data_IF_372952839310
#
_entry.id   IF_372952839310
#
_cell.length_a   1.000
_cell.length_b   1.000
_cell.length_c   1.000
_cell.angle_alpha   90.00
_cell.angle_beta   90.00
_cell.angle_gamma   90.00
#
_symmetry.space_group_name_H-M   'P 1'
#
loop_
_entity.id
_entity.type
_entity.pdbx_description
1 polymer ?
#
# COMPACT_ATOMS: atom_id res chain seq x y z
N UNK A 1 -4.34 12.30 9.15
CA UNK A 1 -5.16 13.16 9.17
C UNK A 1 -4.82 14.55 8.56
N UNK A 2 -3.58 15.66 9.20
CA UNK A 2 -3.51 16.62 9.04
C UNK A 2 -2.84 16.94 7.40
N UNK A 3 -2.17 16.00 6.87
CA UNK A 3 -1.22 15.61 5.76
C UNK A 3 -2.48 15.32 4.32
N UNK A 4 -3.23 14.77 4.94
CA UNK A 4 -4.51 14.76 3.65
C UNK A 4 -5.37 15.88 3.41
N UNK A 5 -5.55 17.16 4.82
CA UNK A 5 -6.15 18.33 5.08
C UNK A 5 -5.44 19.54 4.00
N UNK A 6 -3.86 19.00 4.50
CA UNK A 6 -2.78 20.12 3.50
C UNK A 6 -3.10 19.54 1.99
N UNK A 7 -3.01 18.51 1.29
CA UNK A 7 -3.34 18.05 0.49
C UNK A 7 -4.36 18.24 -0.42
N UNK A 8 -5.23 18.50 0.39
CA UNK A 8 -6.93 19.50 -0.17
C UNK A 8 -6.56 20.79 -0.74
N UNK A 9 -5.59 21.04 0.00
CA UNK A 9 -5.97 22.69 -0.09
C UNK A 9 -4.48 22.89 -1.00
N UNK A 10 -3.64 22.41 -0.89
CA UNK A 10 -2.33 22.52 -1.71
C UNK A 10 -2.04 21.72 -3.33
N UNK A 11 -3.20 20.65 -3.82
CA UNK A 11 -2.76 19.50 -4.66
C UNK A 11 -3.98 20.46 -5.72
N UNK A 12 -3.55 20.65 -6.84
CA UNK A 12 -4.68 20.48 -7.97
C UNK A 12 -3.97 19.82 -9.53
N UNK A 13 -4.85 19.76 -10.37
CA UNK A 13 -4.82 19.00 -11.25
C UNK A 13 -2.85 19.42 -12.14
N UNK A 14 -2.64 18.60 -12.03
CA UNK A 14 -2.83 16.84 -12.58
C UNK A 14 -2.71 16.10 -11.47
N UNK A 15 -2.19 16.42 -10.41
CA UNK A 15 -2.14 15.46 -9.69
C UNK A 15 -3.01 15.28 -7.75
N UNK A 16 -4.52 15.85 -8.58
CA UNK A 16 -5.37 15.41 -8.27
C UNK A 16 -5.73 13.84 -7.50
N UNK A 17 -4.74 13.25 -8.61
CA UNK A 17 -5.43 11.72 -7.56
C UNK A 17 -4.17 11.08 -6.78
N UNK A 18 -3.38 12.02 -6.33
CA UNK A 18 -2.80 11.76 -5.34
C UNK A 18 -3.53 11.66 -3.91
N UNK A 19 -4.25 12.87 -3.87
CA UNK A 19 -5.05 13.12 -2.40
C UNK A 19 -6.16 11.82 -2.26
N UNK A 20 -6.66 11.11 -3.31
CA UNK A 20 -7.67 9.93 -3.15
C UNK A 20 -6.65 8.88 -2.59
N UNK A 21 -6.06 8.79 -3.57
CA UNK A 21 -4.78 7.22 -2.94
C UNK A 21 -4.12 7.24 -1.89
N UNK A 22 -3.59 8.48 -1.47
CA UNK A 22 -3.30 9.11 -0.18
C UNK A 22 -4.36 8.47 1.15
N UNK A 23 -5.44 9.24 0.99
CA UNK A 23 -6.67 8.86 1.61
C UNK A 23 -7.03 6.99 1.38
N UNK A 24 -6.69 6.52 0.64
CA UNK A 24 -7.07 5.26 0.52
C UNK A 24 -6.22 4.35 1.18
N UNK A 25 -4.82 5.13 1.15
CA UNK A 25 -3.69 3.87 1.67
C UNK A 25 -3.69 4.19 3.28
N UNK A 26 -4.74 5.34 3.79
CA UNK A 26 -4.80 5.80 5.47
C UNK A 26 -5.30 4.45 5.87
N UNK A 27 -6.92 4.47 5.35
CA UNK A 27 -8.23 3.68 6.10
C UNK A 27 -7.13 2.08 6.15
N UNK A 28 -5.87 1.13 5.55
CA UNK A 28 -5.83 -0.10 5.98
C UNK A 28 -5.15 0.34 7.30
N UNK A 29 -3.92 1.81 7.34
CA UNK A 29 -3.08 2.25 8.52
C UNK A 29 -4.38 2.46 10.02
N UNK A 30 -5.22 2.75 9.40
CA UNK A 30 -6.40 3.08 11.11
C UNK A 30 -7.01 2.04 11.20
N UNK A 31 -7.57 1.06 10.17
CA UNK A 31 -8.14 -0.44 10.22
C UNK A 31 -6.95 -0.95 11.31
N UNK A 32 -5.88 -1.57 11.51
CA UNK A 32 -5.01 -1.67 11.57
C UNK A 32 -4.48 -1.51 13.62
N UNK A 33 -4.64 -0.20 13.73
CA UNK A 33 -5.05 0.53 15.24
C UNK A 33 -5.98 -0.53 15.87
N UNK A 34 -7.11 -0.65 15.22
CA UNK A 34 -8.60 -1.30 15.65
C UNK A 34 -8.44 -2.79 15.15
N UNK A 35 -7.74 -3.84 14.87
CA UNK A 35 -7.38 -4.82 14.77
C UNK A 35 -6.23 -5.35 15.81
N UNK A 36 -5.56 -4.44 16.92
CA UNK A 36 -4.50 -4.71 17.36
C UNK A 36 -4.37 -6.04 18.34
N UNK A 37 -3.62 -6.76 18.41
CA UNK A 37 -3.50 -7.83 19.95
C UNK A 37 -3.49 -7.46 21.00
N UNK A 38 -3.79 -6.00 21.46
CA UNK A 38 -3.86 -5.33 22.66
C UNK A 38 -5.32 -5.41 23.37
N UNK A 39 -6.58 -5.28 22.17
CA UNK A 39 -7.94 -5.37 21.60
C UNK A 39 -8.33 -6.43 21.22
N UNK A 40 -8.71 -7.40 21.76
CA UNK A 40 -8.92 -8.98 21.16
C UNK A 40 -10.65 -8.81 21.04
N UNK A 41 -10.56 -8.51 19.69
CA UNK A 41 -11.81 -8.58 19.36
C UNK A 41 -12.70 -10.03 18.93
N UNK A 42 -13.77 -10.05 19.14
CA UNK A 42 -14.86 -11.40 18.80
C UNK A 42 -14.32 -11.83 17.61
N UNK A 43 -14.10 -13.06 16.93
CA UNK A 43 -13.96 -14.54 15.84
C UNK A 43 -14.84 -13.49 14.62
N UNK A 44 -16.20 -12.99 15.08
CA UNK A 44 -17.09 -13.06 14.20
C UNK A 44 -16.78 -11.52 13.55
N UNK A 45 -16.36 -10.71 14.04
CA UNK A 45 -15.41 -8.93 13.69
C UNK A 45 -14.28 -9.13 12.96
N UNK A 46 -13.45 -10.08 13.65
CA UNK A 46 -12.13 -9.97 13.18
C UNK A 46 -11.91 -10.21 11.76
N UNK A 47 -12.31 -11.42 11.70
CA UNK A 47 -12.03 -11.85 9.88
C UNK A 47 -12.85 -10.71 8.91
N UNK A 48 -14.02 -10.18 8.69
CA UNK A 48 -14.09 -8.98 8.27
C UNK A 48 -13.60 -8.18 8.06
N UNK A 49 -12.86 -7.66 9.35
CA UNK A 49 -11.76 -6.34 9.32
C UNK A 49 -10.60 -6.91 8.78
N UNK A 50 -10.31 -7.46 8.93
CA UNK A 50 -9.37 -8.10 8.30
C UNK A 50 -8.87 -8.06 6.80
N UNK A 51 -10.28 -8.24 6.24
CA UNK A 51 -10.70 -8.82 5.04
C UNK A 51 -11.06 -7.23 4.04
N UNK A 52 -11.46 -6.84 4.80
CA UNK A 52 -11.91 -5.09 4.57
C UNK A 52 -10.46 -4.32 4.57
N UNK A 53 -9.58 -4.71 5.46
CA UNK A 53 -8.38 -4.25 5.66
C UNK A 53 -7.71 -4.94 4.19
N UNK A 54 -7.47 -5.97 4.30
CA UNK A 54 -6.53 -6.89 2.83
C UNK A 54 -7.13 -5.84 1.57
N UNK A 55 -8.69 -5.43 1.55
CA UNK A 55 -8.91 -4.72 0.35
C UNK A 55 -8.40 -3.36 -0.16
N UNK A 56 -8.02 -2.99 1.08
CA UNK A 56 -7.86 -1.47 0.92
C UNK A 56 -6.02 -1.32 1.37
N UNK A 57 -5.50 -2.05 1.55
CA UNK A 57 -3.76 -2.64 2.23
C UNK A 57 -3.18 -2.55 0.84
N UNK A 58 -3.25 -2.60 -0.63
CA UNK A 58 -2.90 -2.74 -1.52
C UNK A 58 -2.52 -0.92 -2.20
N UNK A 59 -3.53 -0.36 -1.85
CA UNK A 59 -3.41 1.18 -1.47
C UNK A 59 -1.62 1.85 -1.23
N UNK A 60 -1.67 1.28 -0.14
CA UNK A 60 -0.40 1.67 0.53
C UNK A 60 1.15 1.46 -0.12
N UNK A 61 1.48 0.15 -1.06
CA UNK A 61 2.50 0.11 -1.40
C UNK A 61 2.22 0.93 -3.16
N UNK A 62 1.17 0.31 -3.56
CA UNK A 62 0.24 1.13 -4.56
C UNK A 62 1.04 2.48 -5.12
N UNK A 63 1.09 3.57 -3.54
CA UNK A 63 1.38 5.04 -4.13
C UNK A 63 3.05 5.00 -4.19
N UNK A 64 3.96 3.91 -4.19
CA UNK A 64 4.95 3.98 -4.35
C UNK A 64 5.46 3.87 -5.99
N UNK A 65 4.10 3.08 -6.87
CA UNK A 65 4.03 3.26 -8.24
C UNK A 65 3.62 4.93 -8.92
N UNK A 66 2.69 5.28 -7.95
CA UNK A 66 2.26 6.88 -8.37
C UNK A 66 3.99 7.89 -8.48
N UNK A 67 4.84 7.58 -7.92
CA UNK A 67 5.87 8.00 -8.56
C UNK A 67 6.34 8.16 -9.89
N UNK A 68 5.66 7.10 -10.59
CA UNK A 68 6.01 7.17 -12.08
C UNK A 68 5.60 8.49 -13.08
N UNK A 69 4.40 9.20 -11.57
CA UNK A 69 3.52 10.42 -12.38
C UNK A 69 5.02 11.56 -12.51
N UNK A 70 5.18 11.63 -11.71
CA UNK A 70 6.34 12.81 -11.35
C UNK A 70 7.43 12.47 -12.59
N UNK A 71 7.35 12.29 -13.90
CA UNK A 71 7.64 12.22 -15.33
C UNK A 71 6.57 13.45 -15.73
N UNK A 72 5.45 13.79 -15.05
CA UNK A 72 4.55 14.67 -15.60
C UNK A 72 5.16 16.49 -15.33
N UNK A 73 5.82 15.87 -14.21
CA UNK A 73 6.71 17.51 -13.69
C UNK A 73 7.79 17.65 -14.89
N UNK A 74 8.25 17.05 -15.89
CA UNK A 74 9.04 17.08 -17.29
C UNK A 74 10.39 17.86 -16.45
N UNK A 75 10.90 17.09 -15.31
CA UNK A 75 12.11 18.08 -14.28
C UNK A 75 13.36 17.98 -15.52
N UNK A 76 13.72 18.22 -16.55
CA UNK A 76 14.80 18.31 -16.99
C UNK A 76 14.77 19.17 -18.17
N UNK A 77 15.71 19.83 -18.38
CA UNK A 77 15.62 21.30 -19.24
C UNK A 77 16.45 20.95 -20.69
N UNK A 78 16.71 21.95 -21.56
CA UNK A 78 16.92 20.92 -22.98
C UNK A 78 18.90 20.66 -23.02
N UNK A 79 19.28 21.18 -21.62
CA UNK A 79 20.54 21.18 -21.29
C UNK A 79 21.05 19.72 -20.47
N UNK A 80 19.73 18.77 -20.81
CA UNK A 80 19.98 17.42 -19.89
C UNK A 80 20.03 17.77 -18.54
N UNK A 81 20.16 18.56 -17.90
CA UNK A 81 20.08 19.41 -16.58
C UNK A 81 18.48 19.40 -15.86
N UNK A 82 18.78 19.00 -14.62
CA UNK A 82 17.68 19.35 -13.44
C UNK A 82 17.10 21.08 -13.24
N UNK A 83 15.51 21.27 -13.74
CA UNK A 83 15.14 22.40 -13.67
C UNK A 83 15.23 22.78 -12.07
N UNK A 84 16.04 23.76 -11.30
CA UNK A 84 15.66 24.32 -10.31
C UNK A 84 14.70 25.08 -10.18
N UNK A 85 13.23 25.01 -11.16
CA UNK A 85 12.21 25.53 -10.34
C UNK A 85 10.90 24.92 -9.66
N UNK A 86 11.15 25.56 -8.60
CA UNK A 86 10.46 25.69 -7.13
C UNK A 86 9.00 24.78 -7.42
N UNK A 87 8.37 24.87 -8.42
CA UNK A 87 6.91 24.38 -8.72
C UNK A 87 7.05 22.46 -8.61
N UNK A 88 8.08 22.19 -9.19
CA UNK A 88 8.67 21.07 -9.61
C UNK A 88 9.23 19.86 -7.63
N UNK A 89 9.85 20.58 -7.20
CA UNK A 89 10.60 20.27 -6.35
C UNK A 89 9.37 20.40 -5.08
N UNK A 90 8.54 21.17 -5.01
CA UNK A 90 7.52 21.15 -4.20
C UNK A 90 6.59 19.97 -4.69
N UNK A 91 6.25 19.41 -5.87
CA UNK A 91 5.25 18.42 -6.10
C UNK A 91 6.16 17.25 -6.14
N UNK A 92 7.11 17.02 -6.21
CA UNK A 92 8.48 16.38 -5.72
C UNK A 92 8.12 15.98 -4.14
N UNK A 93 7.96 16.70 -3.57
CA UNK A 93 8.16 16.56 -2.01
C UNK A 93 7.11 16.11 -1.68
N UNK A 94 5.70 16.82 -2.13
CA UNK A 94 4.45 16.10 -1.34
C UNK A 94 4.05 14.72 -2.08
N UNK A 95 4.59 14.21 -3.32
CA UNK A 95 4.04 12.89 -4.01
C UNK A 95 5.69 11.82 -2.40
N UNK A 96 6.71 12.37 -2.68
CA UNK A 96 7.26 11.23 -1.72
C UNK A 96 6.91 11.45 -0.31
N UNK A 97 6.32 12.26 0.27
CA UNK A 97 5.91 12.82 1.52
C UNK A 97 4.74 11.67 1.57
N UNK A 98 3.90 11.47 0.63
CA UNK A 98 2.80 11.05 0.64
C UNK A 98 3.18 9.10 1.03
N UNK A 99 3.66 8.98 -0.62
CA UNK A 99 4.68 7.70 -1.13
C UNK A 99 5.23 6.93 -0.03
N UNK A 100 6.08 7.74 0.46
CA UNK A 100 7.11 7.22 1.73
C UNK A 100 6.31 7.01 3.31
N UNK A 101 5.51 7.93 3.49
CA UNK A 101 5.15 8.10 4.48
C UNK A 101 3.68 6.49 4.77
N UNK A 102 2.55 6.64 3.49
CA UNK A 102 1.83 5.99 3.65
C UNK A 102 2.71 4.37 3.49
N UNK A 103 3.64 4.05 2.52
CA UNK A 103 4.26 2.97 2.43
C UNK A 103 5.08 2.28 3.63
N UNK A 104 5.58 2.89 4.38
CA UNK A 104 6.39 2.66 5.87
C UNK A 104 5.18 2.36 6.87
N UNK A 105 3.52 3.67 7.03
CA UNK A 105 3.04 3.25 7.92
C UNK A 105 1.95 1.91 7.43
N UNK A 106 2.11 1.69 5.52
CA UNK A 106 1.08 0.61 5.43
C UNK A 106 1.97 -0.89 5.99
N UNK A 107 3.39 -0.46 5.93
CA UNK A 107 4.20 -2.30 6.09
C UNK A 107 4.37 -2.16 7.40
N UNK A 108 4.16 -1.41 8.59
CA UNK A 108 4.05 -1.67 10.08
C UNK A 108 2.52 -1.68 10.00
N UNK A 109 1.82 -1.65 9.73
CA UNK A 109 0.48 -1.91 9.65
C UNK A 109 0.34 -3.83 9.41
N UNK A 110 0.99 -4.04 8.43
CA UNK A 110 1.28 -5.42 7.63
C UNK A 110 1.70 -6.19 8.95
N UNK A 111 2.76 -5.76 9.77
CA UNK A 111 3.34 -6.32 10.60
C UNK A 111 2.91 -6.56 11.93
N UNK A 112 1.83 -5.83 12.08
CA UNK A 112 0.45 -6.10 13.16
C UNK A 112 -0.37 -6.75 13.04
N UNK A 113 -1.14 -6.74 11.76
CA UNK A 113 -2.17 -7.29 11.40
C UNK A 113 -1.21 -9.18 10.97
N UNK A 114 -0.56 -9.37 10.68
CA UNK A 114 0.07 -10.36 10.89
C UNK A 114 0.91 -11.19 11.65
N UNK A 115 1.13 -10.35 12.83
CA UNK A 115 1.12 -10.98 14.16
C UNK A 115 -0.42 -11.08 14.77
N UNK A 116 -1.07 -10.48 14.61
CA UNK A 116 -2.42 -10.62 15.05
C UNK A 116 -3.14 -11.59 14.28
N UNK A 117 -2.94 -12.20 13.09
CA UNK A 117 -3.21 -13.34 12.80
C UNK A 117 -2.39 -14.50 12.97
N UNK A 118 -1.00 -14.47 13.24
CA UNK A 118 -0.59 -15.48 13.37
C UNK A 118 -0.88 -15.93 15.10
N UNK A 119 -0.82 -15.22 16.39
CA UNK A 119 -1.39 -15.36 17.76
C UNK A 119 -2.78 -15.82 17.93
N UNK A 120 -3.67 -15.90 17.02
CA UNK A 120 -4.72 -16.17 16.68
C UNK A 120 -5.37 -17.96 16.57
N UNK A 121 -4.26 -18.22 15.09
CA UNK A 121 -4.04 -19.08 14.22
C UNK A 121 -3.00 -20.39 14.85
N UNK A 122 -1.85 -20.12 15.37
CA UNK A 122 -0.71 -20.79 15.69
C UNK A 122 0.00 -20.31 17.15
N UNK A 123 -0.56 -19.27 18.43
CA UNK A 123 -0.15 -19.31 19.34
C UNK A 123 0.98 -17.97 19.11
N UNK A 124 1.49 -17.67 17.87
CA UNK A 124 2.52 -16.69 18.13
C UNK A 124 3.44 -17.25 16.77
N UNK A 125 3.60 -18.72 16.29
CA UNK A 125 4.76 -18.94 15.66
C UNK A 125 5.08 -18.07 14.26
N UNK A 126 6.65 -18.01 14.93
CA UNK A 126 7.00 -17.51 13.43
C UNK A 126 7.20 -17.77 12.43
N UNK A 127 6.79 -18.94 11.99
CA UNK A 127 7.25 -19.66 10.64
C UNK A 127 5.73 -19.14 9.99
N UNK A 128 4.39 -19.50 10.69
CA UNK A 128 2.95 -19.07 10.43
C UNK A 128 3.17 -17.37 10.25
N UNK A 129 3.26 -16.55 10.93
CA UNK A 129 3.69 -15.24 10.89
C UNK A 129 4.43 -14.83 8.90
N UNK A 130 5.39 -15.58 8.91
CA UNK A 130 6.08 -15.80 7.56
C UNK A 130 5.29 -15.69 6.41
N UNK A 131 4.64 -17.19 6.32
CA UNK A 131 3.62 -17.89 5.51
C UNK A 131 2.73 -16.52 5.13
N UNK A 132 2.02 -15.93 6.51
CA UNK A 132 1.20 -14.91 6.58
C UNK A 132 1.70 -13.81 5.75
N UNK A 133 2.92 -13.21 6.27
CA UNK A 133 3.24 -12.20 5.42
C UNK A 133 3.78 -11.98 3.68
N UNK A 134 4.01 -13.06 3.57
CA UNK A 134 4.72 -13.88 2.10
C UNK A 134 2.76 -13.57 1.12
N UNK A 135 1.79 -14.51 2.19
CA UNK A 135 0.47 -14.47 0.99
C UNK A 135 -0.12 -12.91 0.98
N UNK A 136 0.21 -12.30 2.29
CA UNK A 136 -0.50 -11.04 2.14
C UNK A 136 0.06 -9.84 1.53
N UNK A 137 1.86 -10.09 1.30
CA UNK A 137 1.91 -9.16 0.63
C UNK A 137 2.03 -10.03 -1.18
N UNK A 138 1.84 -10.65 -1.32
CA UNK A 138 1.70 -11.51 -2.74
C UNK A 138 -0.02 -10.97 -3.40
N UNK A 139 -0.83 -11.06 -2.34
CA UNK A 139 -2.28 -10.99 -2.88
C UNK A 139 -2.56 -8.97 -2.64
N UNK A 140 -1.61 -8.35 -2.42
CA UNK A 140 -1.09 -7.03 -2.08
C UNK A 140 -0.86 -6.33 -3.65
N UNK A 141 0.73 -7.61 -3.90
CA UNK A 141 0.49 -6.95 -5.25
C UNK A 141 -0.01 -7.57 -6.07
N UNK A 142 -1.35 -8.15 -6.16
CA UNK A 142 -1.61 -8.93 -7.16
C UNK A 142 -2.97 -7.43 -7.37
N UNK A 143 -3.48 -7.16 -6.12
CA UNK A 143 -4.39 -6.00 -5.42
C UNK A 143 -3.50 -4.58 -6.54
N UNK A 144 -2.78 -4.29 -6.41
CA UNK A 144 -1.70 -2.89 -7.07
C UNK A 144 -1.61 -3.22 -8.30
N UNK A 145 -2.25 -4.87 -9.03
CA UNK A 145 -2.31 -4.85 -10.35
C UNK A 145 -3.28 -4.12 -10.66
N UNK A 146 -4.38 -4.95 -10.39
CA UNK A 146 -5.38 -4.67 -10.84
C UNK A 146 -5.73 -3.34 -10.48
N UNK A 147 -5.80 -2.45 -9.58
CA UNK A 147 -6.17 -1.10 -9.26
C UNK A 147 -4.94 -0.13 -10.42
N UNK A 148 -3.87 -0.55 -10.74
CA UNK A 148 -3.21 0.18 -12.09
C UNK A 148 -3.94 0.14 -13.39
N UNK A 149 -3.74 -1.43 -13.48
CA UNK A 149 -4.11 -1.75 -14.90
C UNK A 149 -5.44 -2.01 -15.72
N UNK A 150 -5.92 -2.72 -14.48
CA UNK A 150 -7.78 -3.15 -14.51
C UNK A 150 -8.71 -1.86 -14.60
N UNK A 151 -7.87 -0.59 -13.65
CA UNK A 151 -8.82 0.55 -13.56
C UNK A 151 -10.05 0.11 -13.12
N UNK A 152 -10.86 -0.71 -12.42
CA UNK A 152 -11.89 -0.76 -12.86
C UNK A 152 -13.08 0.10 -12.45
N UNK A 153 -14.00 0.25 -12.92
CA UNK A 153 -14.95 1.65 -12.12
C UNK A 153 -16.04 0.70 -11.45
N UNK A 154 -16.44 0.93 -10.46
CA UNK A 154 -17.75 0.24 -9.90
C UNK A 154 -18.95 0.34 -10.71
N UNK A 155 -18.69 1.22 -10.93
CA UNK A 155 -20.24 1.34 -12.39
C UNK A 155 -20.33 0.14 -13.32
N UNK A 156 -19.17 -0.50 -13.95
CA UNK A 156 -19.30 -1.71 -14.81
C UNK A 156 -19.75 -2.91 -13.96
N UNK A 157 -19.51 -2.85 -12.78
CA UNK A 157 -20.38 -3.88 -11.95
C UNK A 157 -22.13 -4.20 -11.94
N UNK A 158 -22.76 -2.86 -12.11
CA UNK A 158 -24.10 -3.30 -12.01
C UNK A 158 -25.17 -2.30 -13.72
N UNK A 159 -23.99 -2.08 -14.48
CA UNK A 159 -24.62 -1.94 -15.64
C UNK A 159 -24.16 -3.13 -16.85
N UNK A 160 -23.00 -3.72 -16.51
CA UNK A 160 -22.35 -4.62 -17.46
C UNK A 160 -21.26 -5.72 -16.73
N UNK A 161 -21.71 -6.99 -15.84
CA UNK A 161 -20.79 -7.38 -15.25
C UNK A 161 -20.10 -8.67 -16.27
N UNK A 162 -20.12 -8.68 -17.36
CA UNK A 162 -19.23 -9.19 -18.33
C UNK A 162 -18.01 -8.11 -18.06
N UNK A 163 -18.03 -7.20 -18.69
CA UNK A 163 -16.92 -6.14 -18.59
C UNK A 163 -16.36 -5.83 -17.03
N UNK A 164 -16.73 -5.97 -16.28
CA UNK A 164 -16.10 -6.84 -14.80
C UNK A 164 -15.50 -7.72 -15.25
N UNK A 165 -16.15 -8.92 -15.37
CA UNK A 165 -15.37 -10.64 -14.99
C UNK A 165 -14.20 -10.54 -15.89
N UNK A 166 -14.62 -10.25 -17.33
CA UNK A 166 -13.30 -10.95 -18.50
C UNK A 166 -12.22 -9.98 -18.19
N UNK A 167 -11.99 -8.80 -17.69
CA UNK A 167 -10.31 -8.42 -17.61
C UNK A 167 -9.84 -9.11 -16.36
N UNK A 168 -10.81 -9.63 -15.63
CA UNK A 168 -10.22 -10.56 -14.46
C UNK A 168 -9.89 -11.79 -14.42
N UNK A 169 -10.58 -12.43 -15.49
CA UNK A 169 -10.19 -13.56 -16.23
C UNK A 169 -9.19 -13.97 -17.19
N UNK A 170 -8.94 -12.82 -17.87
CA UNK A 170 -7.59 -12.42 -19.10
C UNK A 170 -6.60 -11.91 -18.89
N UNK A 171 -6.51 -11.15 -17.17
CA UNK A 171 -5.31 -10.39 -17.19
C UNK A 171 -3.95 -11.16 -16.40
N UNK A 172 -4.51 -13.02 -16.27
CA UNK A 172 -3.35 -13.97 -16.12
C UNK A 172 -2.31 -14.11 -17.22
N UNK A 173 -1.57 -13.23 -17.65
CA UNK A 173 -0.48 -12.91 -18.46
C UNK A 173 0.98 -12.79 -17.94
N UNK A 174 2.18 -13.21 -18.86
CA UNK A 174 3.24 -13.56 -18.42
C UNK A 174 4.30 -12.36 -17.47
N UNK A 175 3.18 -10.49 -18.39
CA UNK A 175 3.76 -9.78 -18.09
C UNK A 175 3.04 -9.06 -16.46
N UNK A 176 1.53 -9.83 -15.97
CA UNK A 176 1.33 -10.07 -14.52
C UNK A 176 2.17 -10.87 -13.65
N UNK A 177 2.47 -11.84 -14.11
CA UNK A 177 3.28 -12.93 -12.83
C UNK A 177 4.60 -12.02 -13.09
N UNK A 178 5.25 -11.54 -13.85
CA UNK A 178 6.58 -10.18 -13.27
C UNK A 178 5.99 -9.38 -12.45
N UNK A 179 5.42 -8.74 -13.22
CA UNK A 179 5.04 -7.67 -12.18
C UNK A 179 4.52 -7.78 -10.43
N UNK A 180 3.68 -8.86 -10.39
CA UNK A 180 3.13 -9.57 -9.39
C UNK A 180 4.27 -9.89 -8.20
N UNK A 181 5.38 -10.63 -8.87
CA UNK A 181 6.39 -11.18 -8.09
C UNK A 181 7.73 -10.29 -8.01
N UNK A 182 7.96 -9.10 -8.81
CA UNK A 182 8.80 -7.55 -8.92
C UNK A 182 8.00 -7.34 -7.57
N UNK A 183 6.61 -6.58 -7.37
CA UNK A 183 5.98 -5.52 -6.41
C UNK A 183 5.99 -6.73 -5.22
N UNK A 184 5.88 -7.93 -5.11
CA UNK A 184 6.00 -8.81 -3.85
C UNK A 184 7.25 -8.87 -2.93
N UNK A 185 8.43 -8.64 -4.27
CA UNK A 185 9.92 -8.57 -3.85
C UNK A 185 10.35 -7.22 -2.76
N UNK A 186 9.78 -6.26 -3.70
CA UNK A 186 10.06 -4.76 -3.19
C UNK A 186 9.18 -4.43 -2.02
N UNK A 187 7.62 -5.30 -1.92
CA UNK A 187 7.35 -5.01 -0.48
C UNK A 187 7.85 -5.79 0.49
N UNK A 188 8.63 -7.08 0.30
CA UNK A 188 9.32 -7.88 1.24
C UNK A 188 10.65 -7.18 1.46
N UNK A 189 11.04 -6.37 0.77
CA UNK A 189 12.58 -5.70 1.01
C UNK A 189 12.00 -4.63 2.32
N UNK A 190 11.06 -3.78 1.64
CA UNK A 190 10.55 -2.73 2.05
C UNK A 190 10.71 -3.76 3.97
N UNK A 191 9.58 -4.56 3.93
CA UNK A 191 9.38 -4.95 5.36
C UNK A 191 10.63 -5.90 5.88
N UNK A 192 10.84 -6.26 5.48
CA UNK A 192 12.39 -6.79 5.98
C UNK A 192 13.26 -5.60 6.71
N UNK A 193 13.52 -4.40 5.90
CA UNK A 193 14.36 -3.35 6.65
C UNK A 193 13.14 -2.39 7.91
N UNK A 194 12.08 -2.69 7.83
CA UNK A 194 11.19 -2.59 9.07
C UNK A 194 11.31 -2.87 10.14
N UNK A 195 11.19 -4.78 9.94
CA UNK A 195 11.36 -5.54 10.76
C UNK A 195 12.69 -5.34 11.62
N UNK A 196 13.61 -5.54 11.14
CA UNK A 196 15.32 -5.17 11.16
C UNK A 196 15.07 -4.01 12.75
N UNK A 197 14.42 -3.02 12.20
CA UNK A 197 14.68 -1.55 12.83
C UNK A 197 13.70 -2.11 14.17
N UNK A 198 12.84 -2.73 14.34
CA UNK A 198 11.82 -3.29 14.98
C UNK A 198 12.70 -4.06 16.03
N UNK A 199 12.91 -5.07 15.46
CA UNK A 199 13.48 -6.29 16.21
C UNK A 199 15.04 -5.22 17.14
N UNK A 200 15.85 -4.29 16.72
CA UNK A 200 16.80 -3.55 16.96
C UNK A 200 16.15 -3.14 18.36
N UNK A 201 15.26 -2.01 18.35
CA UNK A 201 14.60 -1.40 19.42
C UNK A 201 13.96 -2.31 20.70
N UNK A 202 13.67 -4.06 20.35
CA UNK A 202 13.30 -4.81 21.40
C UNK A 202 14.34 -4.89 22.36
N UNK A 203 15.51 -5.14 21.94
CA UNK A 203 16.86 -5.70 22.32
C UNK A 203 17.39 -4.27 23.32
N UNK A 204 17.35 -3.26 22.82
CA UNK A 204 17.76 -2.45 23.71
C UNK A 204 16.88 -2.17 24.87
N UNK A 205 15.50 -2.08 25.04
CA UNK A 205 14.43 -1.73 26.35
C UNK A 205 14.77 -2.81 26.70
N UNK A 206 15.96 -3.69 26.15
CA UNK A 206 15.24 -5.37 27.44
C UNK A 206 16.91 -5.82 28.16
N UNK A 207 17.58 -4.39 27.56
CA UNK A 207 18.68 -4.68 28.51
C UNK A 207 19.01 -3.19 29.62
#
# INVERSE_FOLDING_TARGET
>A
MLWLGFLYVRVHDPFSFLLLNTFLGYIPIELSFHLGAHKPRPFWLFWPLVLIWLLFYPNAPYLLTDLFHLSLLQPYAVSGLLKATSHIWIYFTYMMISALGCAFLGFWSLNYVSQSISQRLARGNGIVRLIVVLLLTFLSSVGVYIGRFLRIHTIYLFLNPEQFIRPLLTMWTHNLWIFVLLMTALQLFCYWILHLIMTARTTEDNE
#
